data_IF_195136629184
#
_entry.id   IF_195136629184
#
_cell.length_a   1.000
_cell.length_b   1.000
_cell.length_c   1.000
_cell.angle_alpha   90.00
_cell.angle_beta   90.00
_cell.angle_gamma   90.00
#
_symmetry.space_group_name_H-M   'P 1'
#
loop_
_entity.id
_entity.type
_entity.pdbx_description
1 polymer ?
#
# COMPACT_ATOMS: atom_id res chain seq x y z
N UNK A 1 -33.71 76.90 -52.61
CA UNK A 1 -33.02 76.06 -51.98
C UNK A 1 -31.29 76.52 -50.75
N UNK A 2 -32.21 76.39 -49.92
CA UNK A 2 -31.31 75.80 -48.91
C UNK A 2 -31.74 74.76 -47.61
N UNK A 3 -30.80 73.82 -47.86
CA UNK A 3 -31.61 72.32 -46.78
C UNK A 3 -31.15 72.70 -45.66
N UNK A 4 -32.36 72.55 -44.45
CA UNK A 4 -31.83 72.53 -43.27
C UNK A 4 -32.09 71.11 -42.92
N UNK A 5 -31.21 70.26 -42.75
CA UNK A 5 -30.77 69.35 -42.39
C UNK A 5 -31.42 68.84 -41.04
N UNK A 6 -32.71 68.14 -40.78
CA UNK A 6 -33.46 67.73 -39.27
C UNK A 6 -32.67 66.94 -39.27
N UNK A 7 -32.41 66.77 -38.03
CA UNK A 7 -31.18 66.11 -37.38
C UNK A 7 -32.46 64.46 -36.80
N UNK A 8 -31.89 63.53 -37.18
CA UNK A 8 -32.89 62.78 -36.58
C UNK A 8 -33.00 62.33 -35.06
N UNK A 9 -34.28 62.92 -34.51
CA UNK A 9 -34.44 62.64 -33.32
C UNK A 9 -33.73 61.43 -33.21
N UNK A 10 -32.92 61.68 -32.25
CA UNK A 10 -32.38 59.89 -31.63
C UNK A 10 -33.24 59.60 -30.51
N UNK A 11 -34.29 58.64 -30.70
CA UNK A 11 -35.23 57.78 -30.39
C UNK A 11 -34.77 57.47 -28.85
N UNK A 12 -35.00 58.20 -27.16
CA UNK A 12 -34.36 58.21 -26.03
C UNK A 12 -35.03 56.34 -25.40
N UNK A 13 -35.82 56.65 -25.81
CA UNK A 13 -36.85 54.78 -26.30
C UNK A 13 -35.92 53.85 -26.34
N UNK A 14 -34.86 53.67 -27.44
CA UNK A 14 -34.07 53.01 -27.68
C UNK A 14 -32.99 52.70 -26.95
N UNK A 15 -32.60 53.56 -26.23
CA UNK A 15 -31.33 53.38 -24.61
C UNK A 15 -32.09 52.47 -23.72
N UNK A 16 -33.43 53.08 -23.56
CA UNK A 16 -33.85 52.73 -22.55
C UNK A 16 -34.23 51.05 -22.81
N UNK A 17 -34.37 50.30 -23.33
CA UNK A 17 -34.92 49.30 -23.97
C UNK A 17 -33.16 48.25 -23.77
N UNK A 18 -31.96 48.83 -24.34
CA UNK A 18 -31.23 47.88 -24.36
C UNK A 18 -30.69 48.02 -22.88
N UNK A 19 -30.93 48.73 -22.06
CA UNK A 19 -30.50 48.80 -20.71
C UNK A 19 -31.21 47.61 -19.65
N UNK A 20 -32.76 47.71 -20.31
CA UNK A 20 -33.52 46.86 -19.18
C UNK A 20 -33.29 45.22 -20.03
N UNK A 21 -32.38 45.34 -21.26
CA UNK A 21 -32.31 43.92 -21.71
C UNK A 21 -31.06 43.48 -20.48
N UNK A 22 -29.81 44.02 -20.68
CA UNK A 22 -28.87 43.75 -20.09
C UNK A 22 -29.52 43.19 -18.68
N UNK A 23 -30.09 43.79 -17.62
CA UNK A 23 -30.64 44.18 -16.54
C UNK A 23 -31.11 42.47 -16.07
N UNK A 24 -31.78 41.92 -17.37
CA UNK A 24 -32.02 40.63 -17.71
C UNK A 24 -30.90 39.64 -17.60
N UNK A 25 -29.91 40.12 -18.09
CA UNK A 25 -29.10 39.35 -18.72
C UNK A 25 -27.69 38.75 -18.13
N UNK A 26 -28.00 39.70 -16.92
CA UNK A 26 -27.18 39.02 -15.53
C UNK A 26 -27.88 38.62 -14.72
N UNK A 27 -28.24 37.75 -14.25
CA UNK A 27 -29.33 36.98 -12.91
C UNK A 27 -28.33 37.47 -11.87
N UNK A 28 -28.85 38.48 -10.60
CA UNK A 28 -28.58 38.19 -9.60
C UNK A 28 -27.73 37.14 -8.74
N UNK A 29 -26.67 37.27 -8.44
CA UNK A 29 -25.99 36.66 -7.31
C UNK A 29 -26.65 36.82 -6.04
N UNK A 30 -27.33 35.45 -5.64
CA UNK A 30 -27.85 36.26 -3.69
C UNK A 30 -26.73 36.14 -3.34
N UNK A 31 -25.95 36.86 -2.63
CA UNK A 31 -25.04 37.26 -1.82
C UNK A 31 -25.12 36.44 -0.40
N UNK A 32 -26.63 36.10 0.14
CA UNK A 32 -26.55 35.49 1.14
C UNK A 32 -26.19 33.75 0.75
N UNK A 33 -26.01 32.91 -0.62
CA UNK A 33 -25.38 32.04 -1.21
C UNK A 33 -24.13 32.04 -0.72
N UNK A 34 -23.63 33.17 -1.29
CA UNK A 34 -21.98 33.35 -1.20
C UNK A 34 -21.11 33.25 0.30
N UNK A 35 -22.33 34.27 0.83
CA UNK A 35 -21.61 34.12 2.31
C UNK A 35 -22.02 32.78 2.81
N UNK A 36 -23.28 31.88 2.82
CA UNK A 36 -22.79 30.78 2.94
C UNK A 36 -21.90 29.78 2.51
N UNK A 37 -21.52 30.30 1.09
CA UNK A 37 -19.84 29.00 0.82
C UNK A 37 -18.92 29.72 1.26
N UNK A 38 -18.47 31.15 1.46
CA UNK A 38 -17.87 31.30 2.54
C UNK A 38 -17.57 30.48 3.88
N UNK A 39 -18.94 30.81 4.07
CA UNK A 39 -18.64 29.90 5.85
C UNK A 39 -18.60 28.78 5.43
N UNK A 40 -19.00 27.66 4.62
CA UNK A 40 -18.36 26.30 4.54
C UNK A 40 -17.08 26.20 4.10
N UNK A 41 -17.12 27.11 3.54
CA UNK A 41 -15.01 27.23 2.92
C UNK A 41 -14.05 27.47 4.67
N UNK A 42 -14.56 28.53 5.11
CA UNK A 42 -14.01 28.70 6.36
C UNK A 42 -13.87 27.35 7.52
N UNK A 43 -15.43 26.57 7.72
CA UNK A 43 -15.42 25.70 8.10
C UNK A 43 -14.55 24.21 7.67
N UNK A 44 -14.56 24.25 6.47
CA UNK A 44 -13.73 23.42 5.60
C UNK A 44 -12.22 23.50 5.78
N UNK A 45 -11.76 24.43 6.27
CA UNK A 45 -10.51 24.81 6.28
C UNK A 45 -10.28 24.45 7.80
N UNK A 46 -10.92 24.56 8.48
CA UNK A 46 -10.54 24.81 9.74
C UNK A 46 -10.68 23.30 10.47
N UNK A 47 -11.37 22.58 9.66
CA UNK A 47 -11.68 21.08 9.89
C UNK A 47 -10.48 20.24 9.48
N UNK A 48 -9.27 20.92 8.04
CA UNK A 48 -8.62 20.07 7.66
C UNK A 48 -7.24 20.58 9.14
N UNK A 49 -7.21 21.66 8.70
CA UNK A 49 -5.90 22.33 10.52
C UNK A 49 -5.96 21.62 11.55
N UNK A 50 -7.46 21.36 12.22
CA UNK A 50 -7.73 20.58 13.37
C UNK A 50 -7.33 19.59 13.34
N UNK A 51 -7.57 18.62 11.99
CA UNK A 51 -7.16 16.83 12.02
C UNK A 51 -5.46 17.07 11.20
N UNK A 52 -4.82 17.78 11.00
CA UNK A 52 -3.50 17.98 10.75
C UNK A 52 -2.82 18.08 11.98
N UNK A 53 -3.35 18.71 12.91
CA UNK A 53 -2.75 18.88 14.08
C UNK A 53 -2.71 17.60 15.17
N UNK A 54 -4.13 17.19 14.97
CA UNK A 54 -4.51 15.88 15.63
C UNK A 54 -3.42 14.55 15.24
N UNK A 55 -2.76 14.38 13.71
CA UNK A 55 -2.16 13.39 13.39
C UNK A 55 -0.85 13.48 13.34
N UNK A 56 -0.18 14.84 14.17
CA UNK A 56 0.89 15.30 13.87
C UNK A 56 1.16 15.49 15.46
N UNK A 57 0.04 15.50 16.51
CA UNK A 57 0.65 15.42 17.93
C UNK A 57 0.24 14.19 18.89
N UNK A 58 -1.00 13.41 17.84
CA UNK A 58 -1.50 12.34 18.87
C UNK A 58 -1.42 10.98 17.82
N UNK A 59 -1.04 10.79 16.72
CA UNK A 59 -1.28 9.88 16.07
C UNK A 59 -0.06 8.88 16.01
N UNK A 60 0.87 8.14 16.42
CA UNK A 60 1.61 7.27 15.73
C UNK A 60 1.77 6.73 14.46
N UNK A 61 2.34 7.89 13.63
CA UNK A 61 3.18 7.17 12.34
C UNK A 61 2.95 5.61 11.74
N UNK A 62 3.62 4.81 12.72
CA UNK A 62 3.80 3.19 12.75
C UNK A 62 2.21 3.01 12.55
N UNK A 63 1.17 3.22 13.38
CA UNK A 63 0.24 2.85 13.13
C UNK A 63 -1.07 2.99 12.14
N UNK A 64 -0.31 4.31 11.21
CA UNK A 64 -0.93 4.30 9.48
C UNK A 64 0.07 3.37 8.46
N UNK A 65 0.95 3.06 9.15
CA UNK A 65 1.31 2.13 8.11
C UNK A 65 0.77 0.56 8.15
N UNK A 66 0.56 0.17 9.33
CA UNK A 66 -0.36 -1.12 9.38
C UNK A 66 -1.21 -0.49 8.54
N UNK A 67 -2.60 0.49 8.54
CA UNK A 67 -3.09 0.61 7.83
C UNK A 67 -3.40 0.02 6.00
N UNK A 68 -2.32 1.16 5.61
CA UNK A 68 -1.57 1.01 4.58
C UNK A 68 -1.42 -0.36 3.89
N UNK A 69 -0.35 -0.87 4.97
CA UNK A 69 0.01 -2.52 4.55
C UNK A 69 -1.03 -3.29 4.54
N UNK A 70 -2.11 -3.51 5.13
CA UNK A 70 -3.34 -4.57 5.46
C UNK A 70 -4.22 -3.90 4.69
N UNK A 71 -4.52 -2.59 3.83
CA UNK A 71 -5.75 -2.39 2.88
C UNK A 71 -5.12 -2.53 1.68
N UNK A 72 -3.63 -2.51 1.36
CA UNK A 72 -3.19 -2.64 -0.25
C UNK A 72 -3.24 -3.93 -0.57
N UNK A 73 -4.02 -4.48 -0.06
CA UNK A 73 -3.95 -6.12 -0.41
C UNK A 73 -4.17 -5.99 -2.46
N UNK A 74 -3.82 -5.50 -3.38
CA UNK A 74 -4.74 -5.88 -4.79
C UNK A 74 -3.47 -4.94 -5.51
N UNK A 75 -3.66 -3.43 -4.91
CA UNK A 75 -3.42 -2.24 -5.59
C UNK A 75 -2.19 -1.31 -5.70
N UNK A 76 -1.29 -1.51 -6.12
CA UNK A 76 0.09 -1.08 -5.53
C UNK A 76 0.21 0.21 -6.00
N UNK A 77 -0.42 0.54 -6.52
CA UNK A 77 -0.32 2.62 -7.00
C UNK A 77 -1.75 3.08 -6.82
N UNK A 78 -2.80 2.11 -6.34
CA UNK A 78 -4.23 2.84 -6.33
C UNK A 78 -4.68 3.00 -5.04
N UNK A 79 -4.54 3.92 -4.46
CA UNK A 79 -6.01 4.22 -2.93
C UNK A 79 -7.05 4.44 -3.53
N UNK A 80 -8.02 3.57 -4.13
CA UNK A 80 -8.86 3.79 -4.75
C UNK A 80 -10.08 4.79 -3.68
N UNK A 81 -9.79 4.61 -2.53
CA UNK A 81 -10.70 5.28 -1.18
C UNK A 81 -10.16 5.75 -0.15
N UNK A 82 -10.31 6.68 0.68
CA UNK A 82 -9.55 6.88 2.21
C UNK A 82 -10.39 5.84 3.08
N UNK A 83 -11.80 5.71 2.86
CA UNK A 83 -12.66 4.84 3.61
C UNK A 83 -12.10 3.27 3.59
N UNK A 84 -11.44 2.48 2.00
CA UNK A 84 -10.54 1.34 2.17
C UNK A 84 -9.49 1.69 2.80
N UNK A 85 -9.09 2.32 3.00
CA UNK A 85 -7.73 2.42 3.74
C UNK A 85 -7.67 2.42 4.94
N UNK A 86 -8.87 3.19 5.71
CA UNK A 86 -8.50 3.21 6.70
C UNK A 86 -9.35 2.15 7.76
N UNK A 87 -9.80 0.86 7.00
CA UNK A 87 -10.67 -0.57 7.64
C UNK A 87 -9.62 -0.89 8.51
N UNK A 88 -9.91 -1.02 9.92
CA UNK A 88 -9.77 -1.88 11.35
C UNK A 88 -8.72 -2.75 11.21
N UNK A 89 -10.00 -4.15 10.62
CA UNK A 89 -9.72 -5.01 10.39
C UNK A 89 -8.40 -5.58 9.31
N UNK A 90 -8.07 -4.90 8.54
CA UNK A 90 -7.13 -4.84 7.77
C UNK A 90 -5.39 -4.70 8.56
N UNK A 91 -5.93 -3.62 9.39
CA UNK A 91 -4.62 -3.03 10.06
C UNK A 91 -4.16 -4.21 10.75
N UNK A 92 -5.26 -4.43 11.58
CA UNK A 92 -5.33 -5.70 12.89
C UNK A 92 -4.69 -6.84 11.88
N UNK A 93 -4.93 -7.30 11.03
CA UNK A 93 -4.05 -8.10 10.22
C UNK A 93 -2.73 -8.08 9.93
N UNK A 94 -2.54 -6.95 9.43
CA UNK A 94 -1.31 -6.72 8.93
C UNK A 94 -0.17 -6.36 10.23
N UNK A 95 -0.78 -6.14 11.16
CA UNK A 95 0.08 -6.31 12.85
C UNK A 95 0.01 -7.72 13.08
N UNK A 96 -1.18 -8.73 13.25
CA UNK A 96 -0.82 -9.81 13.08
C UNK A 96 0.57 -10.62 12.68
N UNK A 97 0.54 -10.38 11.42
CA UNK A 97 1.63 -10.81 10.13
C UNK A 97 2.92 -9.94 10.44
N UNK A 98 2.94 -9.23 10.88
CA UNK A 98 4.21 -7.95 11.61
C UNK A 98 5.45 -8.79 12.40
N UNK A 99 3.97 -9.48 13.55
CA UNK A 99 4.20 -9.44 15.17
C UNK A 99 4.70 -11.03 14.53
N UNK A 100 4.16 -11.57 13.82
CA UNK A 100 4.17 -13.60 13.02
C UNK A 100 5.76 -13.72 12.97
N UNK A 101 6.03 -12.18 12.05
CA UNK A 101 7.83 -12.43 11.12
C UNK A 101 8.37 -11.79 12.35
N UNK A 102 7.91 -10.94 13.70
CA UNK A 102 8.80 -11.03 14.72
C UNK A 102 9.30 -11.88 15.99
N UNK A 103 8.45 -12.37 15.92
CA UNK A 103 8.17 -13.86 16.44
C UNK A 103 8.92 -14.59 16.03
N UNK A 104 9.00 -15.26 14.59
CA UNK A 104 10.04 -15.92 14.29
C UNK A 104 11.57 -15.82 14.02
N UNK A 105 11.87 -14.42 13.96
CA UNK A 105 13.16 -13.94 13.95
C UNK A 105 13.96 -13.86 15.32
N UNK A 106 12.57 -14.12 16.45
CA UNK A 106 13.31 -13.94 17.72
C UNK A 106 13.75 -15.52 18.10
N UNK A 107 14.12 -16.39 16.68
CA UNK A 107 14.29 -18.04 16.77
C UNK A 107 15.13 -17.71 15.80
N UNK A 108 15.96 -19.36 15.69
CA UNK A 108 16.77 -20.13 14.80
C UNK A 108 16.36 -20.97 14.05
N UNK A 109 14.86 -20.67 13.99
CA UNK A 109 13.83 -21.52 13.33
C UNK A 109 14.05 -21.14 11.96
N UNK A 110 13.83 -19.78 11.65
CA UNK A 110 14.21 -19.38 9.88
C UNK A 110 15.73 -19.83 9.37
N UNK A 111 16.48 -19.85 9.99
CA UNK A 111 17.81 -20.61 9.58
C UNK A 111 17.95 -21.89 9.08
N UNK A 112 17.12 -22.93 9.81
CA UNK A 112 17.05 -24.23 9.33
C UNK A 112 15.98 -24.71 8.35
N UNK A 113 15.12 -23.74 8.22
CA UNK A 113 13.71 -23.63 7.64
C UNK A 113 14.26 -23.87 5.88
N UNK A 114 13.39 -25.17 5.31
CA UNK A 114 13.51 -25.34 4.09
C UNK A 114 12.64 -24.08 3.07
N UNK A 115 13.71 -23.82 2.10
CA UNK A 115 13.59 -22.73 1.05
C UNK A 115 11.95 -22.38 0.46
N UNK A 116 11.26 -23.46 0.55
CA UNK A 116 9.76 -23.48 -0.09
C UNK A 116 8.80 -23.30 1.16
N UNK A 117 9.14 -23.57 2.18
CA UNK A 117 8.09 -23.15 3.67
C UNK A 117 8.68 -21.64 3.72
N UNK A 118 9.86 -20.87 3.68
CA UNK A 118 10.39 -20.16 4.28
C UNK A 118 9.46 -19.35 3.24
N UNK A 119 9.28 -19.73 1.27
CA UNK A 119 8.52 -18.71 0.63
C UNK A 119 7.12 -18.47 1.28
N UNK A 120 6.58 -19.94 1.38
CA UNK A 120 5.42 -19.94 1.79
C UNK A 120 5.27 -18.61 3.16
N UNK A 121 5.76 -18.56 4.19
CA UNK A 121 6.01 -17.56 5.23
C UNK A 121 5.70 -16.34 4.80
N UNK A 122 7.02 -16.07 4.24
CA UNK A 122 6.80 -14.78 3.40
C UNK A 122 5.79 -14.25 2.88
N UNK A 123 5.53 -15.25 1.69
CA UNK A 123 3.54 -15.04 1.18
C UNK A 123 2.74 -14.80 2.27
N UNK A 124 2.97 -15.63 3.05
CA UNK A 124 1.18 -15.54 4.36
C UNK A 124 1.75 -14.04 5.06
N UNK A 125 2.75 -13.54 4.80
CA UNK A 125 2.99 -12.67 5.98
C UNK A 125 2.66 -11.15 4.87
N UNK A 126 3.45 -11.55 3.83
CA UNK A 126 2.81 -10.29 2.88
C UNK A 126 1.32 -10.11 2.50
N UNK A 127 0.87 -11.45 2.28
CA UNK A 127 -0.98 -11.08 2.11
C UNK A 127 -1.48 -11.09 3.58
N UNK A 128 -1.21 -11.07 4.47
CA UNK A 128 -1.51 -10.65 5.86
C UNK A 128 -2.66 -11.61 6.47
N UNK A 129 -2.19 -13.03 5.89
CA UNK A 129 -2.85 -14.40 5.98
C UNK A 129 -2.42 -15.30 6.97
N UNK A 130 -1.53 -14.91 7.90
CA UNK A 130 -1.53 -15.26 9.65
C UNK A 130 -2.54 -15.42 10.39
N UNK A 131 -2.88 -16.29 11.35
CA UNK A 131 -3.97 -16.51 12.48
C UNK A 131 -3.64 -15.15 13.05
N UNK A 132 -4.50 -15.01 14.09
CA UNK A 132 -4.54 -14.06 15.02
C UNK A 132 -3.23 -13.98 15.71
N UNK A 133 -2.49 -12.80 16.13
CA UNK A 133 -1.68 -13.27 17.40
C UNK A 133 -1.93 -13.46 18.90
N UNK A 134 -2.11 -14.29 18.91
CA UNK A 134 -2.50 -14.59 20.34
C UNK A 134 -1.41 -15.69 20.87
N UNK A 135 -1.36 -14.77 22.37
CA UNK A 135 -0.31 -15.70 23.21
C UNK A 135 -0.04 -16.97 23.35
N UNK A 136 -1.00 -17.73 23.62
CA UNK A 136 -1.44 -19.18 23.31
C UNK A 136 -0.95 -19.47 22.41
N UNK A 137 -1.64 -19.50 21.00
CA UNK A 137 -1.11 -19.75 19.46
C UNK A 137 0.42 -19.77 19.31
N UNK A 138 0.88 -18.17 19.78
CA UNK A 138 2.09 -18.06 19.28
C UNK A 138 2.85 -19.14 19.95
N UNK A 139 2.60 -19.53 21.24
CA UNK A 139 3.64 -20.27 21.98
C UNK A 139 3.72 -22.04 21.29
N UNK A 140 2.49 -21.91 21.18
CA UNK A 140 2.20 -23.41 20.88
C UNK A 140 2.91 -23.84 19.17
N UNK A 141 2.58 -22.50 18.51
CA UNK A 141 3.32 -22.56 16.92
C UNK A 141 4.70 -22.58 17.14
N UNK A 142 5.33 -21.75 18.15
CA UNK A 142 6.91 -21.09 18.04
C UNK A 142 7.45 -22.88 18.72
N UNK A 143 7.04 -23.47 19.49
CA UNK A 143 7.04 -24.67 20.04
C UNK A 143 7.29 -25.81 19.15
N UNK A 144 5.93 -26.02 18.38
CA UNK A 144 5.94 -27.16 17.12
C UNK A 144 6.97 -26.35 16.24
N UNK A 145 7.13 -25.65 15.22
CA UNK A 145 8.56 -25.19 15.18
C UNK A 145 9.94 -25.76 15.40
N UNK A 146 9.94 -24.97 16.59
CA UNK A 146 11.13 -25.34 17.71
C UNK A 146 11.62 -26.69 17.69
N UNK A 147 10.50 -27.91 17.72
CA UNK A 147 10.84 -28.79 17.82
C UNK A 147 11.14 -30.00 16.62
N UNK A 148 10.54 -28.85 15.59
CA UNK A 148 10.89 -29.12 14.19
C UNK A 148 12.41 -29.12 13.36
N UNK A 149 12.75 -28.20 14.01
CA UNK A 149 14.44 -28.17 13.60
C UNK A 149 14.88 -28.53 12.85
N UNK A 150 15.62 -30.17 13.66
CA UNK A 150 16.28 -30.69 13.20
C UNK A 150 15.89 -31.64 11.72
N UNK A 151 14.41 -31.51 11.63
CA UNK A 151 13.55 -32.41 10.55
C UNK A 151 13.82 -31.48 9.20
N UNK A 152 13.59 -29.52 9.45
CA UNK A 152 13.64 -28.76 9.06
C UNK A 152 15.62 -28.71 8.28
N UNK A 153 15.84 -28.91 8.97
CA UNK A 153 17.50 -28.62 8.72
C UNK A 153 18.01 -30.05 7.00
N UNK A 154 17.42 -31.17 8.15
CA UNK A 154 17.39 -32.04 7.07
C UNK A 154 17.06 -32.18 5.84
N UNK A 155 15.41 -31.82 5.77
CA UNK A 155 15.00 -31.12 4.60
C UNK A 155 15.56 -30.05 3.41
N UNK A 156 16.17 -29.10 4.19
CA UNK A 156 16.70 -27.94 3.37
C UNK A 156 18.09 -28.52 3.02
N UNK A 157 19.08 -29.41 3.57
CA UNK A 157 20.02 -29.83 2.85
C UNK A 157 19.62 -31.41 1.77
N UNK A 158 18.64 -31.84 2.05
CA UNK A 158 18.17 -32.85 0.68
C UNK A 158 17.67 -31.63 -0.61
N UNK A 159 17.29 -30.61 0.05
CA UNK A 159 16.65 -29.64 -1.02
C UNK A 159 17.69 -28.94 -1.94
N UNK A 160 19.19 -28.55 -1.15
CA UNK A 160 20.10 -28.38 -1.63
C UNK A 160 21.04 -29.23 -2.62
N UNK A 161 20.73 -30.37 -2.00
CA UNK A 161 21.48 -31.64 -3.41
C UNK A 161 19.99 -31.95 -4.37
N UNK A 162 18.88 -31.93 -4.38
CA UNK A 162 18.16 -31.29 -5.44
C UNK A 162 18.14 -30.55 -6.59
N UNK A 163 18.77 -29.29 -6.00
CA UNK A 163 18.47 -27.73 -6.67
C UNK A 163 20.43 -27.98 -7.32
N UNK A 164 21.12 -29.25 -7.12
CA UNK A 164 22.47 -29.17 -8.13
C UNK A 164 21.82 -29.07 -9.31
N UNK A 165 23.19 -29.03 -10.34
CA UNK A 165 22.98 -28.37 -11.66
C UNK A 165 23.41 -29.49 -12.64
N UNK A 166 22.60 -30.31 -12.81
CA UNK A 166 23.09 -31.98 -13.76
C UNK A 166 23.62 -31.66 -14.45
N UNK A 167 24.13 -30.52 -15.13
CA UNK A 167 25.25 -30.33 -16.19
C UNK A 167 26.58 -30.57 -15.98
N UNK A 168 26.72 -30.53 -14.73
CA UNK A 168 28.13 -30.93 -14.00
C UNK A 168 28.29 -31.58 -13.73
N UNK A 169 29.51 -32.90 -14.41
CA UNK A 169 29.34 -33.90 -14.16
C UNK A 169 30.43 -33.92 -12.15
N UNK A 170 30.82 -32.66 -11.92
CA UNK A 170 31.86 -32.63 -10.61
C UNK A 170 30.33 -32.49 -9.42
N UNK A 171 29.45 -32.13 -9.92
CA UNK A 171 28.45 -32.16 -8.68
C UNK A 171 27.90 -34.15 -8.10
N UNK A 172 27.93 -34.05 -6.85
CA UNK A 172 27.94 -35.28 -5.89
C UNK A 172 26.51 -35.14 -5.33
N UNK A 173 25.41 -35.87 -5.69
CA UNK A 173 23.77 -35.11 -4.86
C UNK A 173 23.74 -36.45 -3.67
N UNK A 174 24.71 -37.09 -3.46
CA UNK A 174 24.75 -37.58 -2.22
C UNK A 174 25.69 -37.14 -1.42
N UNK A 175 26.48 -36.25 -1.10
CA UNK A 175 27.14 -35.77 -0.10
C UNK A 175 27.49 -34.38 -0.36
N UNK A 176 28.43 -33.90 0.67
CA UNK A 176 29.00 -32.23 0.74
C UNK A 176 30.28 -32.90 -0.02
N UNK A 177 30.70 -32.13 -0.74
CA UNK A 177 32.30 -32.24 -2.05
C UNK A 177 32.77 -30.99 -2.01
N UNK A 178 34.01 -30.23 -2.28
CA UNK A 178 34.55 -29.17 -2.61
C UNK A 178 34.16 -28.35 -3.58
N UNK A 179 33.39 -28.86 -4.28
CA UNK A 179 32.33 -27.67 -5.31
C UNK A 179 31.24 -28.26 -5.26
N UNK A 180 30.32 -27.58 -5.06
CA UNK A 180 28.58 -27.91 -5.24
C UNK A 180 28.30 -26.72 -6.52
N UNK A 181 27.59 -27.10 -7.17
CA UNK A 181 27.60 -25.96 -8.58
C UNK A 181 25.85 -25.64 -8.62
N UNK A 182 25.57 -24.84 -8.51
CA UNK A 182 23.96 -24.57 -8.21
C UNK A 182 23.63 -23.83 -9.88
N UNK A 183 22.63 -24.21 -10.59
CA UNK A 183 22.01 -22.98 -11.90
C UNK A 183 21.16 -22.27 -11.54
N UNK A 184 21.21 -20.72 -12.19
CA UNK A 184 20.22 -20.02 -11.63
C UNK A 184 19.98 -19.30 -10.41
N UNK A 185 21.13 -19.50 -9.84
CA UNK A 185 21.08 -18.61 -8.49
C UNK A 185 21.40 -17.22 -8.84
N UNK A 186 22.30 -17.07 -9.55
CA UNK A 186 21.73 -15.33 -10.17
C UNK A 186 21.02 -15.78 -11.67
N UNK A 187 20.19 -14.62 -11.67
CA UNK A 187 19.64 -14.52 -12.28
C UNK A 187 20.14 -14.18 -14.06
N UNK A 188 19.68 -13.74 -15.05
CA UNK A 188 19.84 -13.47 -16.09
C UNK A 188 20.46 -11.61 -16.25
N UNK A 189 19.85 -10.91 -15.13
CA UNK A 189 20.28 -9.20 -15.32
C UNK A 189 20.87 -9.20 -13.95
N UNK A 190 21.35 -10.39 -13.10
CA UNK A 190 22.54 -10.21 -12.34
C UNK A 190 22.02 -10.14 -10.81
N UNK A 191 20.47 -10.51 -11.15
CA UNK A 191 19.75 -10.45 -9.11
C UNK A 191 19.99 -11.90 -8.57
N UNK A 192 20.09 -11.94 -7.65
CA UNK A 192 19.83 -13.47 -6.68
C UNK A 192 18.16 -13.60 -7.01
N UNK A 193 18.22 -14.98 -7.15
CA UNK A 193 17.22 -15.91 -7.64
C UNK A 193 16.19 -16.08 -5.95
N UNK A 194 15.39 -15.45 -5.81
CA UNK A 194 14.48 -15.68 -4.92
C UNK A 194 13.83 -16.71 -4.55
N UNK A 195 14.05 -17.93 -5.73
CA UNK A 195 14.08 -19.33 -5.19
C UNK A 195 15.27 -20.37 -5.22
N UNK A 196 15.86 -19.92 -5.96
CA UNK A 196 17.34 -20.80 -6.25
C UNK A 196 18.43 -20.38 -4.65
N UNK A 197 19.03 -19.04 -4.69
CA UNK A 197 19.45 -18.69 -3.81
C UNK A 197 19.17 -19.00 -2.61
N UNK A 198 17.84 -19.33 -2.07
CA UNK A 198 17.79 -19.70 -0.38
C UNK A 198 17.85 -21.06 -0.05
N UNK A 199 18.55 -21.85 -1.17
CA UNK A 199 18.90 -22.97 -0.57
C UNK A 199 20.29 -23.34 -0.21
N UNK A 200 21.20 -22.08 -0.38
CA UNK A 200 22.75 -21.40 0.47
C UNK A 200 22.63 -20.86 1.70
#
# INVERSE_FOLDING_TARGET
>A
MNDTIDAPVVDDTTKDSVIAQCDNFFAPVSFDLIDQLVGQYKQQRQNIEDFGHYLDTRVDTAVLEYFAAGNDVEQRYRITSLHSLLKVEGALRALDAAYWDKALKLTDVLDCMPQARRSEWFEQIRQAKTPPFEAESVRATLMDLLNSRARFLAERVDGLFRSLSNTHVTNRPEGFSKRMILNYVIDNIGFPSTTKAGHI
#
